data_IF_601842435365
#
_entry.id   IF_601842435365
#
_cell.length_a   1.000
_cell.length_b   1.000
_cell.length_c   1.000
_cell.angle_alpha   90.00
_cell.angle_beta   90.00
_cell.angle_gamma   90.00
#
_symmetry.space_group_name_H-M   'P 1'
#
loop_
_entity.id
_entity.type
_entity.pdbx_description
1 polymer ?
#
# COMPACT_ATOMS: atom_id res chain seq x y z
N UNK A 1 -1.78 68.04 30.40
CA UNK A 1 -1.78 67.58 29.02
C UNK A 1 -1.38 66.57 28.28
N UNK A 2 -0.21 66.44 28.45
CA UNK A 2 1.08 65.18 28.13
C UNK A 2 0.81 64.23 29.19
N UNK A 3 0.22 64.04 30.62
CA UNK A 3 0.51 62.81 31.06
C UNK A 3 -0.75 62.32 31.20
N UNK A 4 -1.66 63.05 30.76
CA UNK A 4 -2.82 62.82 30.69
C UNK A 4 -3.59 61.88 29.67
N UNK A 5 -2.51 62.07 28.04
CA UNK A 5 -2.42 61.71 27.14
C UNK A 5 -1.61 60.52 26.96
N UNK A 6 -0.72 60.67 27.71
CA UNK A 6 -0.06 58.85 28.21
C UNK A 6 -0.53 57.91 28.63
N UNK A 7 -1.59 58.59 30.22
CA UNK A 7 -2.29 57.64 30.88
C UNK A 7 -3.51 56.86 29.82
N UNK A 8 -4.76 57.87 29.03
CA UNK A 8 -4.87 57.56 28.22
C UNK A 8 -4.59 56.44 27.28
N UNK A 9 -3.32 56.98 26.51
CA UNK A 9 -2.58 55.66 25.60
C UNK A 9 -1.98 53.96 26.36
N UNK A 10 -2.15 54.54 27.64
CA UNK A 10 -1.94 53.36 28.73
C UNK A 10 -2.54 52.26 28.79
N UNK A 11 -4.01 52.35 29.19
CA UNK A 11 -5.07 52.21 29.41
C UNK A 11 -5.64 51.59 28.29
N UNK A 12 -5.45 52.13 26.56
CA UNK A 12 -5.71 51.64 25.21
C UNK A 12 -5.07 50.35 25.39
N UNK A 13 -3.60 50.30 25.16
CA UNK A 13 -2.25 49.39 25.12
C UNK A 13 -3.20 48.36 26.18
N UNK A 14 -2.77 48.45 27.92
CA UNK A 14 -3.72 47.75 28.38
C UNK A 14 -5.04 46.70 27.99
N UNK A 15 -6.37 47.48 27.62
CA UNK A 15 -7.24 46.79 27.03
C UNK A 15 -6.55 45.80 25.68
N UNK A 16 -6.07 47.19 24.65
CA UNK A 16 -5.73 45.55 24.00
C UNK A 16 -4.84 44.35 24.10
N UNK A 17 -4.02 44.94 25.27
CA UNK A 17 -3.02 43.33 25.63
C UNK A 17 -4.58 42.44 26.30
N UNK A 18 -5.77 42.76 27.12
CA UNK A 18 -6.21 41.65 27.49
C UNK A 18 -7.56 41.10 26.33
N UNK A 19 -7.45 41.85 25.34
CA UNK A 19 -8.17 41.31 24.19
C UNK A 19 -7.21 40.19 23.82
N UNK A 20 -6.37 40.24 22.97
CA UNK A 20 -4.84 39.35 22.37
C UNK A 20 -5.20 38.48 23.56
N UNK A 21 -5.02 38.42 24.56
CA UNK A 21 -4.70 37.60 25.08
C UNK A 21 -5.22 36.05 25.62
N UNK A 22 -7.34 37.73 25.50
CA UNK A 22 -8.42 36.23 25.38
C UNK A 22 -8.37 35.69 23.90
N UNK A 23 -7.99 36.37 22.47
CA UNK A 23 -8.02 35.82 21.44
C UNK A 23 -7.38 34.67 21.79
N UNK A 24 -6.06 34.67 22.17
CA UNK A 24 -5.27 33.53 22.17
C UNK A 24 -5.84 32.37 23.15
N UNK A 25 -6.01 32.59 24.20
CA UNK A 25 -6.92 31.62 25.05
C UNK A 25 -7.91 31.00 24.36
N UNK A 26 -8.73 31.67 23.54
CA UNK A 26 -9.68 31.03 22.75
C UNK A 26 -8.90 30.35 21.34
N UNK A 27 -7.91 30.60 20.83
CA UNK A 27 -7.24 29.95 19.81
C UNK A 27 -6.57 28.50 20.78
N UNK A 28 -6.15 28.74 21.40
CA UNK A 28 -5.18 27.37 22.17
C UNK A 28 -6.67 26.71 22.61
N UNK A 29 -7.37 27.11 23.12
CA UNK A 29 -8.83 25.95 23.62
C UNK A 29 -9.32 25.57 22.36
N UNK A 30 -9.38 26.26 21.26
CA UNK A 30 -9.91 25.48 19.70
C UNK A 30 -8.67 24.64 19.19
N UNK A 31 -7.42 24.84 19.37
CA UNK A 31 -6.28 23.88 18.90
C UNK A 31 -6.55 22.61 19.28
N UNK A 32 -6.65 22.70 21.20
CA UNK A 32 -6.25 21.36 21.86
C UNK A 32 -7.50 20.78 21.54
N UNK A 33 -9.34 21.22 21.42
CA UNK A 33 -10.78 20.55 21.44
C UNK A 33 -9.80 20.21 19.67
N UNK A 34 -9.55 20.65 18.76
CA UNK A 34 -9.08 20.26 17.50
C UNK A 34 -8.25 19.00 17.62
N UNK A 35 -6.92 18.96 18.21
CA UNK A 35 -6.36 17.72 18.50
C UNK A 35 -7.27 16.40 18.80
N UNK A 36 -7.83 17.09 20.34
CA UNK A 36 -8.37 15.71 20.65
C UNK A 36 -9.55 14.78 19.80
N UNK A 37 -10.51 15.87 18.82
CA UNK A 37 -11.31 15.31 18.12
C UNK A 37 -10.33 14.53 16.46
N UNK A 38 -8.85 15.15 16.34
CA UNK A 38 -8.21 14.43 15.41
C UNK A 38 -7.99 13.13 16.09
N UNK A 39 -6.93 12.98 17.63
CA UNK A 39 -6.98 11.43 18.56
C UNK A 39 -8.25 10.73 18.03
N UNK A 40 -9.37 11.26 18.35
CA UNK A 40 -10.96 10.13 18.71
C UNK A 40 -10.95 9.74 16.92
N UNK A 41 -10.85 9.98 15.99
CA UNK A 41 -10.84 10.10 14.83
C UNK A 41 -9.59 8.91 14.35
N UNK A 42 -8.86 8.96 14.46
CA UNK A 42 -7.58 7.79 14.39
C UNK A 42 -7.74 6.97 15.05
N UNK A 43 -8.19 7.13 16.28
CA UNK A 43 -8.55 5.97 17.05
C UNK A 43 -9.56 4.99 16.78
N UNK A 44 -10.81 5.56 16.00
CA UNK A 44 -11.69 4.82 15.90
C UNK A 44 -11.28 4.26 14.34
N UNK A 45 -10.62 4.90 13.59
CA UNK A 45 -10.09 4.15 12.24
C UNK A 45 -8.97 3.00 12.61
N UNK A 46 -8.12 3.10 13.42
CA UNK A 46 -7.56 1.88 14.17
C UNK A 46 -8.41 0.53 14.53
N UNK A 47 -9.21 0.87 15.26
CA UNK A 47 -9.71 0.13 15.84
C UNK A 47 -10.94 -0.95 14.56
N UNK A 48 -11.51 0.25 13.10
CA UNK A 48 -12.13 -0.64 12.55
C UNK A 48 -11.45 -1.59 11.64
N UNK A 49 -9.68 -0.86 11.34
CA UNK A 49 -8.67 -1.55 10.53
C UNK A 49 -8.46 -3.19 11.44
N UNK A 50 -8.23 -2.63 12.77
CA UNK A 50 -7.94 -4.31 13.54
C UNK A 50 -9.21 -5.34 13.16
N UNK A 51 -10.26 -4.99 13.65
CA UNK A 51 -11.71 -5.87 13.26
C UNK A 51 -11.65 -6.53 11.77
N UNK A 52 -11.25 -5.71 10.59
CA UNK A 52 -11.60 -6.03 9.63
C UNK A 52 -10.45 -7.05 9.63
N UNK A 53 -9.11 -7.02 9.79
CA UNK A 53 -7.99 -7.53 9.88
C UNK A 53 -8.41 -8.75 10.76
N UNK A 54 -9.10 -9.10 11.86
CA UNK A 54 -9.26 -10.12 12.44
C UNK A 54 -10.29 -10.93 11.87
N UNK A 55 -11.22 -10.35 10.87
CA UNK A 55 -12.44 -11.06 9.96
C UNK A 55 -11.54 -11.85 8.89
N UNK A 56 -10.73 -11.35 8.07
CA UNK A 56 -10.07 -11.77 7.26
C UNK A 56 -9.02 -12.52 8.04
N UNK A 57 -8.21 -12.80 9.05
CA UNK A 57 -7.64 -13.75 9.62
C UNK A 57 -8.42 -14.96 10.06
N UNK A 58 -9.87 -14.76 10.39
CA UNK A 58 -11.00 -15.93 10.91
C UNK A 58 -11.24 -16.55 9.67
N UNK A 59 -11.50 -15.45 8.37
CA UNK A 59 -11.73 -16.56 6.95
C UNK A 59 -10.85 -17.52 6.21
N UNK A 60 -9.71 -17.11 6.46
CA UNK A 60 -8.30 -17.51 6.16
C UNK A 60 -7.91 -18.79 6.92
N UNK A 61 -8.21 -18.69 8.06
CA UNK A 61 -8.21 -19.93 9.48
C UNK A 61 -8.90 -20.94 8.91
N UNK A 62 -10.59 -20.46 8.89
CA UNK A 62 -11.81 -21.56 8.53
C UNK A 62 -11.42 -22.33 6.95
N UNK A 63 -10.97 -21.29 6.00
CA UNK A 63 -10.44 -22.08 4.64
C UNK A 63 -9.68 -23.10 4.85
N UNK A 64 -8.54 -22.56 5.63
CA UNK A 64 -7.16 -23.54 6.03
C UNK A 64 -7.66 -24.90 6.63
N UNK A 65 -8.77 -24.72 7.27
CA UNK A 65 -8.97 -25.62 8.03
C UNK A 65 -10.35 -26.67 7.16
N UNK A 66 -10.60 -26.29 6.53
CA UNK A 66 -11.85 -27.00 5.30
C UNK A 66 -10.64 -27.38 4.45
N UNK A 67 -10.09 -26.88 3.90
CA UNK A 67 -8.79 -27.85 3.22
C UNK A 67 -8.42 -28.80 3.73
N UNK A 68 -7.61 -28.25 4.88
CA UNK A 68 -7.42 -29.51 5.38
C UNK A 68 -8.04 -30.90 5.98
N UNK A 69 -9.19 -30.54 6.16
CA UNK A 69 -10.24 -31.44 6.26
C UNK A 69 -10.48 -32.16 5.12
N UNK A 70 -10.61 -31.72 3.83
CA UNK A 70 -10.41 -32.16 2.38
C UNK A 70 -9.63 -32.75 2.23
N UNK A 71 -8.54 -32.38 2.26
CA UNK A 71 -6.83 -33.37 2.13
C UNK A 71 -7.22 -34.48 2.83
N UNK A 72 -7.52 -34.52 3.90
CA UNK A 72 -7.35 -35.92 5.07
C UNK A 72 -8.42 -37.22 4.34
N UNK A 73 -9.83 -36.50 3.95
CA UNK A 73 -10.70 -37.46 2.94
C UNK A 73 -10.50 -37.68 1.98
N UNK A 74 -9.84 -36.66 1.03
CA UNK A 74 -8.89 -37.60 -0.48
C UNK A 74 -8.18 -38.36 -0.07
N UNK A 75 -6.79 -38.17 0.90
CA UNK A 75 -6.04 -39.22 1.32
C UNK A 75 -6.34 -40.63 1.66
N UNK A 76 -7.91 -40.31 2.81
CA UNK A 76 -8.49 -41.23 3.23
C UNK A 76 -9.10 -42.54 1.91
N UNK A 77 -9.85 -41.74 0.97
CA UNK A 77 -9.89 -42.51 -0.27
C UNK A 77 -9.08 -42.98 -0.85
N UNK A 78 -8.01 -42.28 -1.33
CA UNK A 78 -6.84 -43.14 -2.04
C UNK A 78 -5.92 -44.52 -1.07
N UNK A 79 -6.42 -44.58 -0.10
CA UNK A 79 -5.98 -45.45 1.19
C UNK A 79 -6.96 -46.54 0.76
N UNK A 80 -8.19 -46.51 0.88
CA UNK A 80 -9.20 -47.49 0.50
C UNK A 80 -9.32 -47.63 -0.71
N UNK A 81 -8.79 -47.55 -1.60
CA UNK A 81 -9.09 -47.61 -3.10
C UNK A 81 -8.14 -49.03 -3.18
N UNK A 82 -8.60 -49.88 -3.64
CA UNK A 82 -7.74 -51.32 -3.80
C UNK A 82 -6.91 -51.33 -4.20
N UNK A 83 -5.76 -51.94 -4.00
CA UNK A 83 -4.17 -52.05 -4.67
C UNK A 83 -4.31 -52.64 -5.90
N UNK A 84 -3.41 -52.01 -6.55
CA UNK A 84 -3.64 -52.69 -8.16
C UNK A 84 -3.32 -53.81 -8.31
N UNK A 85 -3.85 -55.12 -8.11
CA UNK A 85 -3.40 -56.28 -8.86
C UNK A 85 -2.98 -56.21 -10.01
N UNK A 86 -1.65 -56.63 -10.45
CA UNK A 86 -0.89 -56.76 -11.36
C UNK A 86 -1.85 -57.94 -12.51
N UNK A 87 -2.39 -57.29 -13.06
CA UNK A 87 -3.07 -57.91 -14.16
C UNK A 87 -2.16 -57.34 -15.60
N UNK A 88 -1.29 -57.82 -15.86
CA UNK A 88 -0.70 -57.66 -17.65
C UNK A 88 -1.37 -57.32 -18.57
N UNK A 89 -1.66 -55.72 -18.91
CA UNK A 89 -2.22 -55.09 -19.67
C UNK A 89 -2.09 -55.57 -20.91
N UNK A 90 -2.73 -56.06 -21.89
CA UNK A 90 -1.98 -56.06 -23.12
C UNK A 90 -1.70 -54.56 -24.24
N UNK A 91 -0.59 -54.68 -24.99
CA UNK A 91 -0.48 -53.17 -25.48
C UNK A 91 -1.21 -52.43 -25.88
N UNK A 92 -1.05 -50.94 -25.64
CA UNK A 92 -2.14 -50.03 -25.87
C UNK A 92 -2.61 -50.13 -27.55
N UNK A 93 -3.65 -50.21 -27.29
CA UNK A 93 -4.86 -50.09 -28.55
C UNK A 93 -4.23 -48.72 -28.80
N UNK A 94 -3.93 -48.45 -29.97
CA UNK A 94 -3.62 -47.22 -30.56
C UNK A 94 -4.97 -47.45 -31.54
N UNK A 95 -5.84 -45.53 -31.33
CA UNK A 95 -6.81 -45.39 -31.55
C UNK A 95 -6.64 -45.34 -33.25
N UNK A 96 -7.45 -46.29 -33.83
CA UNK A 96 -7.48 -47.07 -35.15
C UNK A 96 -8.21 -45.40 -36.06
N UNK A 97 -8.33 -44.93 -36.75
CA UNK A 97 -9.19 -43.58 -37.07
C UNK A 97 -10.18 -44.22 -38.10
N UNK A 98 -11.19 -43.22 -37.70
CA UNK A 98 -12.70 -43.71 -38.73
C UNK A 98 -11.46 -43.37 -40.04
N UNK A 99 -11.38 -44.31 -41.22
CA UNK A 99 -10.77 -44.08 -42.21
C UNK A 99 -10.63 -45.41 -43.06
N UNK A 100 -11.53 -46.06 -43.55
CA UNK A 100 -10.77 -47.23 -44.32
C UNK A 100 -12.30 -48.36 -44.45
N UNK A 101 -12.52 -48.09 -45.75
CA UNK A 101 -13.54 -47.89 -46.41
C UNK A 101 -14.15 -49.78 -46.65
N UNK A 102 -15.00 -49.69 -46.97
CA UNK A 102 -16.23 -51.29 -47.03
C UNK A 102 -15.49 -51.97 -48.03
N UNK A 103 -14.76 -53.27 -47.50
CA UNK A 103 -15.24 -54.23 -48.78
C UNK A 103 -15.35 -55.69 -47.94
N UNK A 104 -16.80 -55.84 -47.89
CA UNK A 104 -16.89 -57.31 -47.75
C UNK A 104 -17.42 -57.80 -48.76
N UNK A 105 -16.62 -59.16 -49.17
CA UNK A 105 -16.73 -60.29 -50.22
C UNK A 105 -16.51 -61.41 -49.40
N UNK A 106 -17.58 -62.59 -49.00
CA UNK A 106 -18.26 -63.30 -49.45
C UNK A 106 -18.68 -63.78 -48.48
N UNK A 107 -19.76 -64.32 -48.67
CA UNK A 107 -20.81 -65.09 -47.92
C UNK A 107 -20.70 -66.75 -47.38
N UNK A 108 -20.46 -67.69 -46.51
CA UNK A 108 -20.78 -68.39 -46.15
C UNK A 108 -21.53 -68.85 -44.93
N UNK A 109 -22.14 -69.69 -44.99
CA UNK A 109 -23.73 -69.50 -44.03
C UNK A 109 -23.75 -70.33 -42.74
N UNK A 110 -24.47 -70.47 -41.91
CA UNK A 110 -24.57 -71.27 -40.89
C UNK A 110 -26.02 -70.71 -40.45
N UNK A 111 -27.00 -71.74 -40.40
CA UNK A 111 -28.55 -71.20 -39.80
C UNK A 111 -28.61 -71.75 -38.55
N UNK A 112 -28.47 -70.71 -37.37
CA UNK A 112 -28.63 -70.80 -35.99
C UNK A 112 -29.86 -69.68 -36.11
N UNK A 113 -30.93 -69.69 -35.65
CA UNK A 113 -32.27 -69.38 -35.37
C UNK A 113 -31.86 -68.06 -34.26
N UNK A 114 -32.06 -66.85 -34.91
CA UNK A 114 -32.15 -66.19 -34.32
C UNK A 114 -33.30 -65.39 -34.55
N UNK A 115 -34.24 -65.43 -33.54
CA UNK A 115 -35.69 -64.64 -33.64
C UNK A 115 -35.32 -63.80 -33.53
N UNK A 116 -36.35 -62.84 -34.89
CA UNK A 116 -35.96 -61.26 -34.39
C UNK A 116 -36.71 -60.74 -33.34
N UNK A 117 -35.63 -60.18 -33.01
CA UNK A 117 -36.53 -59.02 -31.81
C UNK A 117 -37.67 -58.11 -32.44
N UNK A 118 -38.82 -57.83 -31.98
CA UNK A 118 -39.91 -57.45 -32.43
C UNK A 118 -39.36 -55.78 -32.39
N UNK A 119 -39.68 -55.65 -33.48
CA UNK A 119 -39.50 -54.04 -34.08
C UNK A 119 -39.76 -52.77 -33.01
N UNK A 120 -40.78 -52.91 -32.59
CA UNK A 120 -41.49 -52.45 -31.35
C UNK A 120 -40.83 -52.06 -30.14
N UNK A 121 -40.18 -53.14 -29.82
CA UNK A 121 -39.09 -53.54 -28.68
C UNK A 121 -37.70 -52.68 -28.87
N UNK A 122 -37.32 -52.64 -29.90
CA UNK A 122 -36.35 -51.58 -30.47
C UNK A 122 -35.99 -50.14 -30.64
N UNK A 123 -37.63 -49.71 -30.97
CA UNK A 123 -38.16 -48.38 -31.04
C UNK A 123 -39.03 -47.96 -29.64
N UNK A 124 -39.55 -48.81 -29.21
CA UNK A 124 -39.66 -47.73 -27.49
C UNK A 124 -39.13 -48.45 -26.66
N UNK A 125 -38.78 -47.23 -25.79
CA UNK A 125 -37.85 -47.05 -25.06
C UNK A 125 -36.19 -47.03 -24.76
N UNK A 126 -35.34 -46.99 -25.12
CA UNK A 126 -34.09 -47.02 -25.50
C UNK A 126 -34.19 -45.14 -26.34
N UNK A 127 -34.50 -44.84 -26.83
CA UNK A 127 -34.27 -43.65 -27.83
C UNK A 127 -34.45 -42.42 -26.90
N UNK A 128 -36.08 -42.67 -26.16
CA UNK A 128 -36.46 -41.59 -25.19
C UNK A 128 -35.85 -41.25 -23.68
N UNK A 129 -35.56 -42.82 -23.45
CA UNK A 129 -34.83 -42.50 -21.97
C UNK A 129 -33.29 -42.01 -21.78
N UNK A 130 -32.73 -42.09 -23.38
CA UNK A 130 -31.18 -41.64 -24.13
C UNK A 130 -31.53 -39.96 -24.19
N UNK A 131 -32.70 -39.74 -24.70
CA UNK A 131 -32.93 -38.22 -25.14
C UNK A 131 -33.24 -38.26 -23.97
N UNK A 132 -33.76 -38.00 -22.92
CA UNK A 132 -33.99 -37.71 -21.51
C UNK A 132 -32.74 -37.82 -20.58
N UNK A 133 -31.71 -38.91 -20.80
CA UNK A 133 -30.37 -38.39 -20.13
C UNK A 133 -29.60 -37.05 -20.72
N UNK A 134 -29.48 -37.02 -22.06
CA UNK A 134 -29.15 -35.85 -22.49
C UNK A 134 -29.63 -34.60 -22.15
N UNK A 135 -30.94 -34.64 -22.07
CA UNK A 135 -31.60 -33.29 -21.98
C UNK A 135 -31.40 -32.78 -20.53
N UNK A 136 -30.98 -33.73 -19.55
CA UNK A 136 -30.46 -33.99 -18.08
C UNK A 136 -29.13 -33.56 -18.29
N UNK A 137 -28.49 -34.07 -19.06
CA UNK A 137 -26.57 -33.46 -18.59
C UNK A 137 -26.56 -32.36 -19.50
N UNK A 138 -27.51 -31.77 -20.43
CA UNK A 138 -27.58 -30.84 -21.22
C UNK A 138 -27.45 -29.52 -19.69
N UNK A 139 -28.76 -29.55 -19.36
CA UNK A 139 -29.09 -29.18 -18.38
C UNK A 139 -27.97 -28.67 -16.78
N UNK A 140 -27.48 -29.75 -16.86
CA UNK A 140 -26.47 -30.48 -15.76
C UNK A 140 -25.35 -29.20 -16.22
N UNK A 141 -24.63 -29.01 -17.67
CA UNK A 141 -23.61 -28.01 -17.90
C UNK A 141 -23.92 -27.02 -18.01
N UNK A 142 -25.24 -26.52 -18.63
CA UNK A 142 -26.41 -25.27 -18.77
C UNK A 142 -26.15 -24.33 -16.97
N UNK A 143 -26.46 -25.22 -16.06
CA UNK A 143 -26.28 -25.01 -14.50
C UNK A 143 -24.64 -24.56 -14.48
N UNK A 144 -23.34 -25.49 -14.62
CA UNK A 144 -22.19 -25.29 -14.51
C UNK A 144 -21.78 -24.07 -15.29
N UNK A 145 -22.58 -23.99 -16.66
CA UNK A 145 -21.73 -23.05 -17.61
C UNK A 145 -22.42 -21.71 -16.59
N UNK A 146 -23.56 -21.45 -16.41
CA UNK A 146 -24.32 -20.30 -15.31
C UNK A 146 -23.13 -20.15 -14.35
N UNK A 147 -22.96 -20.85 -13.25
CA UNK A 147 -22.20 -20.98 -12.33
C UNK A 147 -20.58 -20.33 -12.52
N UNK A 148 -20.31 -21.05 -13.05
CA UNK A 148 -18.79 -20.24 -13.88
C UNK A 148 -18.96 -18.93 -14.28
N UNK A 149 -19.97 -18.91 -15.51
CA UNK A 149 -19.93 -17.13 -15.51
C UNK A 149 -19.90 -16.27 -14.84
N UNK A 150 -20.44 -16.56 -13.38
CA UNK A 150 -21.08 -15.74 -12.48
C UNK A 150 -19.36 -16.01 -11.83
N UNK A 151 -19.09 -17.26 -11.11
CA UNK A 151 -17.64 -17.03 -10.57
C UNK A 151 -16.45 -15.98 -11.50
N UNK A 152 -16.66 -16.26 -12.80
CA UNK A 152 -15.91 -15.32 -13.62
C UNK A 152 -16.10 -13.60 -13.26
N UNK A 153 -17.01 -13.68 -13.46
CA UNK A 153 -17.53 -11.94 -13.33
C UNK A 153 -16.98 -11.26 -11.78
N UNK A 154 -17.22 -12.30 -10.81
CA UNK A 154 -16.83 -12.19 -9.60
C UNK A 154 -14.78 -12.06 -9.44
N UNK A 155 -14.65 -12.59 -10.29
CA UNK A 155 -13.29 -12.73 -10.38
C UNK A 155 -12.61 -11.49 -10.81
N UNK A 156 -13.46 -11.17 -12.23
CA UNK A 156 -12.83 -9.72 -12.88
C UNK A 156 -13.33 -8.74 -11.93
N UNK A 157 -14.60 -8.54 -11.54
CA UNK A 157 -14.50 -7.18 -10.86
C UNK A 157 -13.42 -7.05 -9.53
N UNK A 158 -12.86 -8.24 -8.91
CA UNK A 158 -11.77 -8.42 -7.61
C UNK A 158 -10.73 -7.96 -8.21
N UNK A 159 -10.50 -8.55 -9.68
CA UNK A 159 -8.93 -7.92 -10.33
C UNK A 159 -9.48 -6.60 -10.82
N UNK A 160 -10.59 -5.89 -11.08
CA UNK A 160 -9.96 -4.46 -11.33
C UNK A 160 -10.35 -3.92 -10.09
N UNK A 161 -10.87 -3.90 -8.77
CA UNK A 161 -10.85 -3.48 -7.83
C UNK A 161 -9.08 -3.38 -7.18
N UNK A 162 -8.25 -4.60 -7.67
CA UNK A 162 -6.94 -5.13 -6.94
C UNK A 162 -6.12 -3.99 -7.60
N UNK A 163 -6.31 -3.74 -8.99
CA UNK A 163 -6.15 -3.31 -9.99
C UNK A 163 -5.66 -1.51 -9.85
N UNK A 164 -6.95 -0.90 -8.85
CA UNK A 164 -6.87 0.47 -8.71
C UNK A 164 -6.56 0.73 -7.52
N UNK A 165 -7.15 -0.45 -6.80
CA UNK A 165 -5.69 0.26 -5.03
C UNK A 165 -4.39 -0.08 -5.52
N UNK A 166 -4.12 -0.59 -6.02
CA UNK A 166 -2.36 -0.97 -6.83
C UNK A 166 -1.82 0.75 -7.35
N UNK A 167 -2.76 0.72 -8.06
CA UNK A 167 -2.60 2.40 -8.47
C UNK A 167 -2.35 3.44 -7.15
N UNK A 168 -3.46 3.43 -7.04
CA UNK A 168 -3.94 4.13 -5.81
C UNK A 168 -2.42 4.05 -5.01
N UNK A 169 -2.27 2.79 -4.29
CA UNK A 169 -0.86 2.51 -3.32
C UNK A 169 0.49 3.48 -4.29
N UNK A 170 0.93 3.03 -5.41
CA UNK A 170 1.72 3.09 -6.04
C UNK A 170 1.87 5.10 -6.17
N UNK A 171 0.98 5.54 -6.12
CA UNK A 171 0.76 7.06 -6.05
C UNK A 171 0.85 7.70 -4.61
N UNK A 172 0.59 6.92 -3.98
CA UNK A 172 0.91 7.39 -2.11
C UNK A 172 2.50 6.77 -1.95
N UNK A 173 2.95 5.82 -2.45
CA UNK A 173 4.24 5.70 -2.52
C UNK A 173 5.50 6.57 -2.93
N UNK A 174 4.69 7.10 -4.30
CA UNK A 174 5.63 8.49 -4.47
C UNK A 174 5.74 9.48 -3.96
N UNK A 175 4.21 10.04 -3.54
CA UNK A 175 3.92 11.14 -2.80
C UNK A 175 4.64 10.95 -1.16
N UNK A 176 4.44 9.89 -0.73
CA UNK A 176 5.46 9.83 0.08
C UNK A 176 6.82 10.27 0.41
N UNK A 177 7.62 9.49 -0.64
CA UNK A 177 8.69 10.11 -1.26
C UNK A 177 9.33 10.98 -1.45
N UNK A 178 9.00 11.94 -2.26
CA UNK A 178 8.33 13.45 -2.22
C UNK A 178 8.50 13.92 -0.98
N UNK A 179 7.58 13.66 -0.10
CA UNK A 179 7.63 14.14 1.44
C UNK A 179 8.87 14.05 2.48
N UNK A 180 9.53 12.75 2.30
CA UNK A 180 10.65 12.54 2.88
C UNK A 180 11.97 13.18 2.64
N UNK A 181 12.15 13.48 1.04
CA UNK A 181 13.43 14.14 0.61
C UNK A 181 13.11 15.43 1.07
N UNK A 182 11.85 15.93 0.74
CA UNK A 182 11.31 17.60 1.73
C UNK A 182 11.52 17.60 3.00
N UNK A 183 11.40 16.15 3.69
CA UNK A 183 11.43 16.38 5.36
C UNK A 183 12.92 16.15 5.32
N UNK A 184 13.81 15.53 4.99
CA UNK A 184 15.21 15.39 4.89
C UNK A 184 15.97 16.44 4.22
N UNK A 185 15.41 17.13 3.47
CA UNK A 185 15.82 19.00 3.33
C UNK A 185 15.59 19.69 4.51
N UNK A 186 14.64 19.80 4.90
CA UNK A 186 14.21 20.13 6.11
C UNK A 186 14.75 19.82 7.36
N UNK A 187 15.31 19.23 7.97
CA UNK A 187 15.74 18.77 9.05
C UNK A 187 17.68 18.44 8.41
N UNK A 188 18.02 18.84 7.53
CA UNK A 188 19.66 18.85 7.18
C UNK A 188 19.21 20.53 7.23
N UNK A 189 18.15 21.64 7.14
CA UNK A 189 18.22 22.61 6.75
C UNK A 189 18.25 23.15 8.64
N UNK A 190 17.63 22.29 9.42
CA UNK A 190 17.54 22.75 10.86
C UNK A 190 19.26 22.42 11.29
N UNK A 191 19.68 21.44 10.97
CA UNK A 191 21.03 21.00 11.38
C UNK A 191 22.02 21.89 10.55
N UNK A 192 21.68 22.64 9.35
CA UNK A 192 22.40 23.70 9.47
C UNK A 192 22.59 25.05 10.26
N UNK A 193 21.12 25.01 10.69
CA UNK A 193 21.11 26.12 11.74
C UNK A 193 21.29 26.07 12.76
N UNK A 194 21.45 24.66 13.33
CA UNK A 194 21.97 24.25 14.59
C UNK A 194 23.58 24.42 14.41
N UNK A 195 24.68 24.39 13.34
CA UNK A 195 25.90 24.51 12.88
C UNK A 195 26.14 25.63 12.85
N UNK A 196 25.61 26.27 12.07
CA UNK A 196 25.52 27.85 11.87
C UNK A 196 25.40 28.89 13.36
N UNK A 197 24.40 28.73 14.12
CA UNK A 197 24.08 28.75 15.03
C UNK A 197 25.28 29.19 16.36
N UNK A 198 25.89 27.73 16.58
CA UNK A 198 27.16 27.66 17.11
C UNK A 198 28.03 28.22 16.91
N UNK A 199 28.92 28.31 15.08
CA UNK A 199 29.39 28.63 14.81
C UNK A 199 29.97 30.03 15.05
N UNK A 200 28.59 30.92 14.77
CA UNK A 200 28.56 32.17 15.36
C UNK A 200 28.89 32.96 16.65
N UNK A 201 27.94 32.01 17.71
CA UNK A 201 27.99 31.58 18.94
C UNK A 201 29.54 31.59 19.72
N UNK A 202 30.44 31.08 19.06
CA UNK A 202 31.41 30.11 19.66
C UNK A 202 32.37 30.93 19.58
N UNK A 203 32.98 31.36 20.68
CA UNK A 203 34.16 32.34 20.82
C UNK A 203 35.68 31.49 20.85
N UNK A 204 35.14 30.16 21.14
CA UNK A 204 36.68 29.22 20.76
C UNK A 204 37.10 29.42 19.31
N UNK A 205 38.16 29.50 18.84
CA UNK A 205 38.51 29.28 17.45
C UNK A 205 38.60 28.11 17.01
N UNK A 206 39.10 27.26 18.03
CA UNK A 206 39.69 25.77 17.42
C UNK A 206 38.86 24.97 17.18
N UNK A 207 37.39 25.40 18.18
CA UNK A 207 35.70 24.61 17.99
C UNK A 207 35.17 25.34 16.35
N UNK A 208 35.09 26.42 16.34
CA UNK A 208 34.95 27.02 15.09
C UNK A 208 35.50 26.32 14.25
N UNK A 209 36.68 26.42 13.84
CA UNK A 209 37.53 26.13 12.41
C UNK A 209 37.09 24.19 12.63
N UNK A 210 36.91 23.41 13.79
CA UNK A 210 36.50 22.24 13.18
C UNK A 210 34.91 21.88 12.96
N UNK A 211 34.06 23.04 13.01
CA UNK A 211 32.82 23.15 12.32
C UNK A 211 32.77 24.25 10.74
N UNK A 212 34.49 24.26 10.42
CA UNK A 212 34.43 24.14 8.77
C UNK A 212 34.24 23.51 7.79
N UNK A 213 34.71 21.86 8.45
CA UNK A 213 34.45 21.30 7.18
C UNK A 213 33.36 20.72 7.21
N UNK A 214 32.17 20.53 8.32
CA UNK A 214 30.43 20.42 8.41
C UNK A 214 29.95 21.58 8.11
N UNK A 215 30.25 22.88 7.84
CA UNK A 215 29.54 23.67 6.72
C UNK A 215 30.00 23.58 5.47
N UNK A 216 31.02 23.61 4.87
CA UNK A 216 31.74 23.02 3.75
C UNK A 216 30.60 21.99 2.94
N UNK A 217 30.67 20.44 3.89
CA UNK A 217 29.98 19.56 3.22
C UNK A 217 28.28 19.78 3.23
N UNK A 218 28.10 20.20 3.96
CA UNK A 218 26.31 20.97 3.80
C UNK A 218 25.73 21.70 2.72
N UNK A 219 26.67 22.87 2.66
CA UNK A 219 26.70 24.55 1.68
C UNK A 219 27.14 24.20 0.38
N UNK A 220 28.27 22.68 0.14
CA UNK A 220 29.04 22.52 -0.97
C UNK A 220 29.48 23.86 -0.94
N UNK A 221 30.92 24.56 -0.29
CA UNK A 221 31.15 25.93 -0.68
C UNK A 221 32.31 25.68 -1.43
N UNK A 222 32.56 26.33 -2.34
CA UNK A 222 33.49 26.49 -3.15
C UNK A 222 34.78 26.55 -2.39
N UNK A 223 36.00 26.43 -2.92
CA UNK A 223 37.24 26.16 -2.54
C UNK A 223 38.04 27.73 -2.05
N UNK A 224 37.34 28.79 -2.60
CA UNK A 224 37.78 30.35 -1.69
C UNK A 224 37.01 30.59 -0.77
N UNK A 225 35.71 29.93 -0.72
CA UNK A 225 34.30 30.42 0.01
C UNK A 225 35.11 29.55 1.73
N UNK A 226 35.60 28.33 1.17
CA UNK A 226 35.89 27.67 2.69
C UNK A 226 37.79 28.52 3.21
N UNK A 227 38.49 28.80 2.38
CA UNK A 227 39.56 29.50 2.83
C UNK A 227 39.29 30.64 3.37
N UNK A 228 38.16 31.17 3.19
CA UNK A 228 37.58 32.66 4.20
C UNK A 228 36.86 32.20 5.28
N UNK A 229 36.07 31.51 5.06
CA UNK A 229 35.54 30.57 6.44
C UNK A 229 36.59 29.72 7.49
N UNK A 230 37.80 29.62 6.52
CA UNK A 230 38.79 29.15 7.43
C UNK A 230 39.55 30.44 8.40
N UNK A 231 39.83 31.18 7.87
CA UNK A 231 40.20 32.56 8.07
C UNK A 231 39.33 33.41 9.07
N UNK A 232 38.44 32.93 8.86
CA UNK A 232 37.44 33.89 10.19
C UNK A 232 37.28 32.69 11.01
N UNK A 233 37.28 31.62 11.19
CA UNK A 233 37.29 30.51 12.29
C UNK A 233 38.82 30.47 13.07
N UNK A 234 39.68 31.04 12.65
CA UNK A 234 40.96 31.05 13.32
C UNK A 234 40.93 32.78 13.92
N UNK A 235 40.50 33.32 13.64
CA UNK A 235 40.43 34.75 14.78
C UNK A 235 41.11 35.59 13.81
N UNK A 236 41.76 35.10 12.54
CA UNK A 236 42.65 36.57 11.80
C UNK A 236 41.32 37.43 11.13
N UNK A 237 41.58 38.75 11.05
CA UNK A 237 40.50 39.40 10.58
C UNK A 237 40.66 39.77 9.80
N UNK A 238 39.69 39.03 8.72
CA UNK A 238 39.91 39.16 7.13
C UNK A 238 39.09 40.22 6.88
N UNK A 239 39.95 41.08 6.07
CA UNK A 239 39.34 42.73 5.63
C UNK A 239 38.49 42.82 4.70
N UNK A 240 37.83 41.64 4.62
CA UNK A 240 36.57 41.77 3.48
C UNK A 240 35.41 41.28 4.30
N UNK A 241 35.82 41.59 5.95
CA UNK A 241 34.11 40.78 6.74
C UNK A 241 34.10 42.38 7.23
N UNK A 242 34.68 43.55 7.00
CA UNK A 242 34.28 44.76 7.38
C UNK A 242 32.74 44.87 6.45
N UNK A 243 32.87 44.64 5.48
CA UNK A 243 31.57 44.85 4.42
C UNK A 243 30.32 44.58 4.59
N UNK A 244 30.33 43.27 5.71
CA UNK A 244 29.36 42.59 6.13
C UNK A 244 28.74 43.10 7.11
N UNK A 245 29.78 43.63 8.06
CA UNK A 245 28.85 44.14 9.33
C UNK A 245 28.29 45.82 9.36
N UNK A 246 28.58 46.15 8.12
CA UNK A 246 27.81 47.12 7.55
C UNK A 246 26.17 47.18 7.21
N UNK A 247 26.43 45.74 6.95
CA UNK A 247 24.40 45.47 6.08
C UNK A 247 23.75 44.83 7.33
N UNK A 248 23.73 44.25 8.47
CA UNK A 248 23.00 44.22 10.04
C UNK A 248 22.90 45.83 10.76
N UNK A 249 21.63 46.23 11.05
CA UNK A 249 21.45 47.72 11.51
C UNK A 249 22.19 46.88 13.06
N UNK A 250 22.88 47.62 13.50
CA UNK A 250 23.39 47.33 15.18
C UNK A 250 22.01 47.64 16.01
N UNK A 251 21.34 46.83 16.30
CA UNK A 251 20.45 46.71 17.06
C UNK A 251 21.08 46.60 18.57
N UNK A 252 21.79 47.60 18.97
CA UNK A 252 22.70 47.38 20.29
C UNK A 252 22.40 49.31 20.27
N UNK A 253 21.78 50.07 21.76
CA UNK A 253 22.29 50.93 22.11
C UNK A 253 21.69 52.11 22.09
N UNK A 254 20.70 52.86 22.89
CA UNK A 254 19.85 53.85 23.32
C UNK A 254 19.84 54.01 24.70
N UNK A 255 20.85 54.42 25.80
CA UNK A 255 20.64 54.83 26.58
C UNK A 255 20.71 56.56 26.92
N UNK A 256 19.14 57.11 26.52
CA UNK A 256 18.76 58.31 26.13
C UNK A 256 18.47 59.19 27.34
N UNK A 257 19.13 59.43 28.81
CA UNK A 257 18.07 60.63 29.63
C UNK A 257 19.18 61.73 30.05
N UNK A 258 18.57 62.95 29.77
CA UNK A 258 18.89 63.93 30.16
C UNK A 258 18.22 63.78 31.36
#
# INVERSE_FOLDING_TARGET
MKEEANEKKIKELQNEISVLQNKHSQLSAKFDNTVVEHAETVRSLKVHAETLAQCYRQQISEQEARHNKEIIELQSKIEKAPSPVEHNLPPPLMHREEGEGSENTESTYSPNKVHPVPLERLLATEDDQELANLKKQLHEQELKLSHLTALLADTEQDLAKHTQMNEVLKEEIRRQQRSQERERHAENLEYLKNVVFKFVTLSNSDERTRLVPVLNTILKLSPDETRQLTTVAKGEPSATLKGWTNLLPTWSSSPSKP
#
